data_IF_420972439264
#
_entry.id   IF_420972439264
#
_cell.length_a   1.000
_cell.length_b   1.000
_cell.length_c   1.000
_cell.angle_alpha   90.00
_cell.angle_beta   90.00
_cell.angle_gamma   90.00
#
_symmetry.space_group_name_H-M   'P 1'
#
loop_
_entity.id
_entity.type
_entity.pdbx_description
1 polymer ?
#
# COMPACT_ATOMS: atom_id res chain seq x y z
N UNK A 1 -24.70 -26.82 8.37
CA UNK A 1 -24.28 -25.98 9.49
C UNK A 1 -24.77 -24.29 9.99
N UNK A 2 -26.13 -24.18 9.03
CA UNK A 2 -26.68 -23.14 9.80
C UNK A 2 -27.80 -23.11 11.97
N UNK A 3 -27.94 -24.74 11.22
CA UNK A 3 -28.35 -25.37 12.57
C UNK A 3 -27.77 -25.25 13.83
N UNK A 4 -26.11 -25.57 13.53
CA UNK A 4 -25.17 -25.20 14.24
C UNK A 4 -25.24 -23.69 15.13
N UNK A 5 -25.05 -23.21 14.39
CA UNK A 5 -24.80 -21.21 14.65
C UNK A 5 -25.95 -21.13 15.05
N UNK A 6 -27.11 -21.28 14.71
CA UNK A 6 -28.18 -20.53 15.70
C UNK A 6 -28.60 -21.11 17.53
N UNK A 7 -27.90 -22.72 17.05
CA UNK A 7 -27.98 -23.13 18.45
C UNK A 7 -27.03 -22.89 19.39
N UNK A 8 -26.00 -22.01 19.31
CA UNK A 8 -24.98 -21.73 19.33
C UNK A 8 -24.98 -20.31 20.11
N UNK A 9 -25.62 -19.23 19.26
CA UNK A 9 -26.72 -18.04 19.21
C UNK A 9 -27.67 -18.16 20.26
N UNK A 10 -28.43 -18.95 20.56
CA UNK A 10 -29.11 -19.63 20.97
C UNK A 10 -28.42 -19.21 23.05
N UNK A 11 -27.81 -20.53 22.78
CA UNK A 11 -26.92 -20.44 23.99
C UNK A 11 -26.23 -19.83 24.17
N UNK A 12 -25.87 -19.27 23.73
CA UNK A 12 -24.70 -17.25 24.32
C UNK A 12 -25.84 -16.60 24.27
N UNK A 13 -27.18 -16.28 24.04
CA UNK A 13 -28.21 -15.27 24.53
C UNK A 13 -28.58 -15.53 25.79
N UNK A 14 -28.71 -16.66 25.99
CA UNK A 14 -29.42 -17.28 27.34
C UNK A 14 -28.57 -16.91 28.42
N UNK A 15 -27.14 -17.01 28.71
CA UNK A 15 -25.78 -17.21 29.07
C UNK A 15 -25.13 -15.84 29.15
N UNK A 16 -24.81 -15.04 28.19
CA UNK A 16 -24.42 -13.43 28.38
C UNK A 16 -24.97 -12.55 28.46
N UNK A 17 -24.12 -11.91 28.96
CA UNK A 17 -24.82 -10.68 29.56
C UNK A 17 -25.35 -9.92 28.04
N UNK A 18 -26.39 -8.36 28.58
CA UNK A 18 -26.96 -7.86 27.72
C UNK A 18 -25.82 -6.92 26.83
N UNK A 19 -24.42 -6.61 27.27
CA UNK A 19 -23.68 -5.72 26.50
C UNK A 19 -22.85 -6.91 25.88
N UNK A 20 -22.07 -8.31 26.37
CA UNK A 20 -21.66 -9.31 25.81
C UNK A 20 -22.14 -9.67 24.58
N UNK A 21 -23.77 -9.58 24.50
CA UNK A 21 -24.41 -10.21 23.07
C UNK A 21 -24.51 -9.16 22.23
N UNK A 22 -24.75 -8.08 22.81
CA UNK A 22 -23.99 -6.98 22.08
C UNK A 22 -22.91 -6.58 21.18
N UNK A 23 -22.09 -7.10 22.11
CA UNK A 23 -20.72 -6.75 21.26
C UNK A 23 -20.40 -8.35 20.38
N UNK A 24 -20.47 -9.42 20.18
CA UNK A 24 -20.88 -10.18 19.23
C UNK A 24 -21.69 -10.43 18.72
N UNK A 25 -22.94 -9.18 18.62
CA UNK A 25 -23.90 -9.16 17.29
C UNK A 25 -24.92 -10.21 17.64
N UNK A 26 -24.62 -10.71 18.90
CA UNK A 26 -25.57 -11.94 18.94
C UNK A 26 -27.10 -11.72 18.58
N UNK A 27 -27.61 -10.58 18.14
CA UNK A 27 -28.62 -10.09 18.99
C UNK A 27 -29.34 -9.57 16.99
N UNK A 28 -28.31 -9.38 16.30
CA UNK A 28 -28.03 -8.75 14.75
C UNK A 28 -28.45 -10.32 14.41
N UNK A 29 -29.14 -10.09 13.01
CA UNK A 29 -29.21 -10.66 11.81
C UNK A 29 -28.32 -11.87 11.12
N UNK A 30 -27.16 -11.37 11.59
CA UNK A 30 -25.53 -11.63 11.14
C UNK A 30 -25.34 -13.27 11.63
N UNK A 31 -24.08 -13.97 10.76
CA UNK A 31 -23.83 -15.51 10.76
C UNK A 31 -22.81 -14.86 12.23
N UNK A 32 -23.02 -16.01 13.24
CA UNK A 32 -21.97 -15.51 13.89
C UNK A 32 -20.00 -16.25 13.85
N UNK A 33 -19.70 -16.29 12.72
CA UNK A 33 -19.01 -17.74 12.50
C UNK A 33 -17.56 -16.64 13.27
N UNK A 34 -16.95 -15.52 12.45
CA UNK A 34 -15.87 -14.68 13.29
C UNK A 34 -15.98 -14.66 14.52
N UNK A 35 -17.01 -14.68 15.17
CA UNK A 35 -16.99 -14.80 16.97
C UNK A 35 -17.47 -15.53 17.40
N UNK A 36 -17.60 -17.23 16.73
CA UNK A 36 -17.99 -18.05 17.67
C UNK A 36 -16.89 -18.99 17.85
N UNK A 37 -15.31 -18.36 18.05
CA UNK A 37 -14.84 -18.97 18.95
C UNK A 37 -14.64 -18.27 20.23
N UNK A 38 -14.69 -16.76 20.02
CA UNK A 38 -14.61 -16.01 21.25
C UNK A 38 -15.81 -16.35 21.98
N UNK A 39 -16.88 -16.60 21.44
CA UNK A 39 -17.68 -16.95 22.52
C UNK A 39 -18.13 -18.07 23.04
N UNK A 40 -17.48 -19.23 22.24
CA UNK A 40 -17.24 -20.40 22.99
C UNK A 40 -16.49 -20.23 24.23
N UNK A 41 -15.60 -19.56 24.02
CA UNK A 41 -14.50 -18.50 24.99
C UNK A 41 -15.54 -18.17 26.37
N UNK A 42 -15.89 -17.01 26.14
CA UNK A 42 -16.89 -16.19 26.93
C UNK A 42 -17.70 -17.12 27.95
N UNK A 43 -18.19 -18.32 27.17
CA UNK A 43 -19.48 -19.24 27.12
C UNK A 43 -18.77 -20.46 29.02
N UNK A 44 -17.55 -20.31 28.08
CA UNK A 44 -16.81 -21.54 29.45
C UNK A 44 -16.36 -20.73 30.51
N UNK A 45 -15.77 -19.28 29.95
CA UNK A 45 -15.41 -18.54 31.41
C UNK A 45 -16.43 -18.38 32.18
N UNK A 46 -18.05 -18.73 31.76
CA UNK A 46 -19.18 -18.55 32.67
C UNK A 46 -19.82 -20.23 33.39
N UNK A 47 -18.50 -21.05 32.96
CA UNK A 47 -18.85 -22.24 33.36
C UNK A 47 -20.15 -22.91 32.77
N UNK A 48 -20.63 -22.61 31.44
CA UNK A 48 -20.95 -23.16 30.89
C UNK A 48 -20.83 -24.05 29.77
N UNK A 49 -21.38 -25.28 29.92
CA UNK A 49 -20.73 -26.78 28.93
C UNK A 49 -21.22 -26.32 27.59
N UNK A 50 -20.57 -25.93 26.53
CA UNK A 50 -20.91 -26.08 24.96
C UNK A 50 -20.28 -27.61 24.75
N UNK A 51 -21.89 -27.94 24.05
CA UNK A 51 -22.16 -29.58 22.78
C UNK A 51 -21.02 -29.36 22.30
N UNK A 52 -20.11 -30.78 22.01
CA UNK A 52 -19.45 -30.58 21.35
C UNK A 52 -19.46 -30.73 19.66
N UNK A 53 -20.74 -31.03 19.86
CA UNK A 53 -21.60 -30.41 18.06
C UNK A 53 -21.52 -29.18 17.65
N UNK A 54 -21.73 -28.02 18.73
CA UNK A 54 -21.50 -26.70 18.51
C UNK A 54 -20.03 -26.15 18.58
N UNK A 55 -19.26 -27.20 19.18
CA UNK A 55 -17.63 -26.42 19.42
C UNK A 55 -17.19 -26.13 17.73
N UNK A 56 -16.77 -25.31 17.10
CA UNK A 56 -16.49 -24.67 16.08
C UNK A 56 -14.41 -25.71 15.71
N UNK A 57 -14.34 -27.42 15.21
CA UNK A 57 -13.17 -27.36 15.41
C UNK A 57 -13.00 -26.58 14.32
N UNK A 58 -11.11 -26.37 14.77
CA UNK A 58 -10.19 -25.47 13.59
C UNK A 58 -10.62 -26.50 12.67
N UNK A 59 -10.28 -25.40 11.30
CA UNK A 59 -10.35 -26.39 10.20
C UNK A 59 -8.71 -26.80 9.73
N UNK A 60 -8.21 -27.88 10.14
CA UNK A 60 -7.23 -28.33 9.82
C UNK A 60 -6.67 -28.57 8.42
N UNK A 61 -7.83 -27.87 7.49
CA UNK A 61 -7.24 -27.85 5.83
C UNK A 61 -6.60 -27.22 5.29
N UNK A 62 -6.62 -25.94 5.80
CA UNK A 62 -5.14 -24.58 5.60
C UNK A 62 -3.76 -24.87 5.93
N UNK A 63 -3.20 -25.77 5.94
CA UNK A 63 -1.86 -25.91 7.01
C UNK A 63 -0.77 -25.29 5.81
N UNK A 64 -1.30 -24.67 5.29
CA UNK A 64 -0.03 -23.72 4.19
C UNK A 64 0.37 -22.45 4.49
N UNK A 65 -0.77 -22.33 5.63
CA UNK A 65 0.74 -21.33 6.70
C UNK A 65 0.25 -21.12 7.92
N UNK A 66 0.97 -20.99 9.25
CA UNK A 66 0.94 -20.61 10.36
C UNK A 66 -0.34 -19.88 11.15
N UNK A 67 -1.23 -19.34 9.81
CA UNK A 67 -2.73 -18.08 9.95
C UNK A 67 -3.35 -18.69 10.45
N UNK A 68 -3.76 -19.67 10.45
CA UNK A 68 -5.56 -20.26 10.94
C UNK A 68 -5.48 -20.59 11.93
N UNK A 69 -5.59 -19.12 12.66
CA UNK A 69 -5.61 -18.93 14.02
C UNK A 69 -7.21 -17.98 14.58
N UNK A 70 -7.82 -18.26 15.53
CA UNK A 70 -8.79 -17.83 15.98
C UNK A 70 -9.50 -16.02 15.11
N UNK A 71 -10.37 -15.88 14.58
CA UNK A 71 -11.11 -14.63 14.35
C UNK A 71 -10.55 -14.09 13.28
N UNK A 72 -10.33 -14.68 12.47
CA UNK A 72 -10.54 -14.52 10.83
C UNK A 72 -11.90 -14.69 10.55
N UNK A 73 -12.72 -13.60 9.60
CA UNK A 73 -14.00 -13.23 8.88
C UNK A 73 -13.43 -14.91 7.68
N UNK A 74 -14.36 -14.86 6.81
CA UNK A 74 -14.37 -15.67 5.51
C UNK A 74 -13.98 -14.87 4.81
N UNK A 75 -13.97 -13.68 4.65
CA UNK A 75 -13.43 -13.11 3.20
C UNK A 75 -12.24 -12.96 3.92
N UNK A 76 -11.05 -12.95 4.84
CA UNK A 76 -9.97 -12.81 4.64
C UNK A 76 -9.28 -14.25 4.27
N UNK A 77 -9.93 -15.35 3.64
CA UNK A 77 -9.60 -16.71 3.16
C UNK A 77 -10.16 -16.52 1.85
N UNK A 78 -10.98 -15.72 1.33
CA UNK A 78 -11.00 -15.20 0.16
C UNK A 78 -10.36 -14.51 -0.81
N UNK A 79 -9.50 -13.58 0.00
CA UNK A 79 -8.43 -13.03 -0.60
C UNK A 79 -7.26 -12.96 -1.55
N UNK A 80 -7.14 -13.98 -1.28
CA UNK A 80 -5.99 -14.94 -2.28
C UNK A 80 -6.89 -15.73 -3.39
N UNK A 81 -8.08 -15.49 -3.28
CA UNK A 81 -8.77 -16.60 -4.67
C UNK A 81 -9.18 -15.64 -6.15
N UNK A 82 -8.89 -15.87 -7.16
CA UNK A 82 -9.40 -14.88 -8.32
C UNK A 82 -10.93 -14.79 -8.45
N UNK A 83 -11.64 -16.17 -7.90
CA UNK A 83 -12.92 -15.96 -7.46
C UNK A 83 -13.39 -15.41 -6.41
N UNK A 84 -12.98 -14.65 -5.95
CA UNK A 84 -12.81 -13.91 -3.95
C UNK A 84 -14.10 -13.16 -4.70
N UNK A 85 -14.71 -12.27 -5.13
CA UNK A 85 -15.72 -11.61 -5.57
C UNK A 85 -16.98 -12.30 -5.14
N UNK A 86 -17.04 -13.42 -6.53
CA UNK A 86 -18.36 -14.03 -6.89
C UNK A 86 -18.31 -15.16 -5.12
N UNK A 87 -17.12 -16.02 -4.93
CA UNK A 87 -17.21 -16.56 -3.62
C UNK A 87 -17.92 -15.69 -2.67
N UNK A 88 -17.87 -14.19 -2.47
CA UNK A 88 -17.99 -13.35 -1.46
C UNK A 88 -19.28 -12.91 -1.33
N UNK A 89 -20.05 -12.82 -2.54
CA UNK A 89 -21.28 -12.44 -3.12
C UNK A 89 -21.75 -14.17 -2.20
N UNK A 90 -21.94 -14.83 -2.49
CA UNK A 90 -22.77 -15.97 -2.09
C UNK A 90 -22.37 -16.21 -0.60
N UNK A 91 -21.31 -15.30 -0.09
CA UNK A 91 -21.30 -16.05 1.72
C UNK A 91 -22.01 -14.67 2.00
N UNK A 92 -22.42 -13.50 1.79
CA UNK A 92 -22.75 -12.65 1.89
C UNK A 92 -24.43 -12.75 1.32
N UNK A 93 -25.08 -13.47 0.99
CA UNK A 93 -26.32 -14.30 0.22
C UNK A 93 -26.60 -15.17 2.09
N UNK A 94 -25.81 -15.85 2.17
CA UNK A 94 -25.60 -17.12 3.42
C UNK A 94 -25.91 -16.26 4.74
N UNK A 95 -25.37 -14.88 5.02
CA UNK A 95 -25.72 -14.17 6.01
C UNK A 95 -24.83 -13.30 6.39
N UNK A 96 -23.29 -13.99 5.98
CA UNK A 96 -22.05 -13.84 6.61
C UNK A 96 -21.52 -11.66 6.08
N UNK A 97 -21.45 -10.88 7.20
CA UNK A 97 -20.87 -9.55 7.22
C UNK A 97 -20.23 -8.80 8.28
N UNK A 98 -18.99 -9.91 8.30
CA UNK A 98 -18.14 -10.03 8.93
C UNK A 98 -16.73 -8.78 8.28
N UNK A 99 -17.05 -7.89 7.41
CA UNK A 99 -16.22 -7.50 6.39
C UNK A 99 -15.28 -6.36 7.14
N UNK A 100 -15.32 -6.06 8.50
CA UNK A 100 -14.79 -5.29 9.38
C UNK A 100 -13.90 -6.17 10.36
N UNK A 101 -14.38 -7.17 10.31
CA UNK A 101 -13.67 -7.83 11.46
C UNK A 101 -12.51 -8.02 11.14
N UNK A 102 -11.29 -7.32 12.41
CA UNK A 102 -10.32 -7.40 12.70
C UNK A 102 -9.57 -9.13 12.90
N UNK A 103 -8.95 -9.76 12.29
CA UNK A 103 -8.40 -10.94 12.68
C UNK A 103 -7.73 -10.71 13.83
N UNK A 104 -6.91 -11.87 14.55
CA UNK A 104 -5.91 -11.52 15.88
C UNK A 104 -5.08 -10.26 15.37
N UNK A 105 -4.38 -10.29 14.24
CA UNK A 105 -3.32 -9.27 14.22
C UNK A 105 -3.43 -7.70 13.98
N UNK A 106 -5.20 -7.46 14.48
CA UNK A 106 -5.73 -6.27 14.37
C UNK A 106 -6.09 -5.48 12.61
N UNK A 107 -6.16 -7.06 11.94
CA UNK A 107 -6.10 -6.16 10.38
C UNK A 107 -7.57 -6.90 9.94
N UNK A 108 -8.51 -6.36 9.35
CA UNK A 108 -9.31 -6.55 8.72
C UNK A 108 -9.07 -6.97 7.08
N UNK A 109 -10.24 -7.55 6.82
CA UNK A 109 -9.86 -8.58 5.52
C UNK A 109 -9.43 -7.65 4.54
N UNK A 110 -9.31 -6.58 4.60
CA UNK A 110 -8.88 -5.39 3.04
C UNK A 110 -7.43 -5.31 3.49
N UNK A 111 -6.90 -5.68 4.60
CA UNK A 111 -5.54 -5.44 4.39
C UNK A 111 -4.91 -6.76 3.78
N UNK A 112 -5.53 -7.76 3.86
CA UNK A 112 -5.11 -9.24 3.48
C UNK A 112 -5.24 -9.25 2.07
N UNK A 113 -5.78 -8.13 1.03
CA UNK A 113 -6.41 -8.36 -0.84
C UNK A 113 -4.85 -8.38 -1.07
N UNK A 114 -4.31 -9.20 -1.31
CA UNK A 114 -3.25 -9.47 -2.81
C UNK A 114 -3.27 -8.84 -4.25
N UNK A 115 -3.43 -8.33 -4.17
CA UNK A 115 -3.67 -7.49 -5.65
C UNK A 115 -2.60 -7.78 -6.80
N UNK A 116 -2.45 -9.08 -7.14
CA UNK A 116 -1.06 -9.49 -7.82
C UNK A 116 -1.66 -9.62 -9.28
N UNK A 117 -2.88 -9.65 -9.82
CA UNK A 117 -3.68 -9.34 -11.39
C UNK A 117 -4.85 -8.37 -11.43
N UNK A 118 -5.50 -7.44 -12.28
CA UNK A 118 -6.34 -6.79 -12.36
C UNK A 118 -7.84 -7.31 -12.10
N UNK A 119 -8.28 -9.02 -12.48
CA UNK A 119 -9.42 -9.75 -12.31
C UNK A 119 -9.58 -9.29 -10.86
N UNK A 120 -8.37 -9.94 -9.88
CA UNK A 120 -8.84 -9.52 -8.37
C UNK A 120 -8.97 -7.71 -7.68
N UNK A 121 -8.85 -7.09 -8.57
CA UNK A 121 -9.44 -5.51 -8.24
C UNK A 121 -11.11 -5.86 -8.19
N UNK A 122 -11.52 -6.73 -8.42
CA UNK A 122 -13.27 -6.95 -7.91
C UNK A 122 -13.42 -7.36 -6.59
N UNK A 123 -12.48 -7.90 -5.62
CA UNK A 123 -12.94 -8.24 -4.39
C UNK A 123 -12.85 -7.29 -3.58
N UNK A 124 -11.84 -6.34 -3.68
CA UNK A 124 -12.01 -5.04 -2.82
C UNK A 124 -12.82 -4.19 -3.60
N UNK A 125 -13.16 -3.98 -4.53
CA UNK A 125 -14.49 -3.04 -5.18
C UNK A 125 -15.48 -3.80 -4.43
N UNK A 126 -15.70 -4.94 -4.26
CA UNK A 126 -16.87 -5.89 -3.87
C UNK A 126 -16.95 -5.43 -2.44
N UNK A 127 -16.16 -5.68 -1.82
CA UNK A 127 -15.86 -5.28 -0.33
C UNK A 127 -16.06 -3.76 -0.15
N UNK A 128 -15.84 -2.90 -1.01
CA UNK A 128 -16.08 -1.39 -0.43
C UNK A 128 -17.66 -1.33 -0.88
N UNK A 129 -18.17 -2.06 -1.70
CA UNK A 129 -19.92 -1.79 -2.27
C UNK A 129 -20.98 -2.57 -1.33
N UNK A 130 -20.20 -3.53 -0.61
CA UNK A 130 -21.03 -4.14 0.76
C UNK A 130 -20.94 -3.38 1.86
N UNK A 131 -19.45 -2.51 1.88
CA UNK A 131 -19.96 -1.22 3.64
C UNK A 131 -18.58 -1.95 3.81
N UNK A 132 -17.72 -2.57 3.50
CA UNK A 132 -16.41 -2.34 3.79
C UNK A 132 -16.01 -0.70 4.49
N UNK A 133 -15.49 -0.77 5.68
CA UNK A 133 -15.11 0.76 6.24
C UNK A 133 -13.58 0.63 5.87
N UNK A 134 -13.55 1.93 4.95
CA UNK A 134 -12.42 2.40 4.57
C UNK A 134 -11.19 3.52 5.70
N UNK A 135 -12.22 3.80 6.26
CA UNK A 135 -11.58 4.86 7.59
C UNK A 135 -11.64 4.08 8.58
N UNK A 136 -11.59 2.52 8.56
CA UNK A 136 -11.22 2.20 9.77
C UNK A 136 -9.37 1.90 10.02
N UNK A 137 -8.97 2.69 11.23
CA UNK A 137 -8.17 2.90 12.11
C UNK A 137 -7.22 1.31 12.33
N UNK A 138 -6.49 1.09 11.88
CA UNK A 138 -5.62 0.07 12.17
C UNK A 138 -4.76 -0.37 13.72
N UNK A 139 -6.09 -1.26 14.84
CA UNK A 139 -5.57 -1.01 15.87
C UNK A 139 -4.78 -2.60 15.87
N UNK A 140 -3.14 -1.85 15.88
CA UNK A 140 -2.09 -2.70 16.23
C UNK A 140 -2.32 -3.39 17.40
N UNK A 141 -2.38 -4.73 17.51
CA UNK A 141 -1.89 -5.44 19.21
C UNK A 141 -0.26 -5.31 19.08
N UNK A 142 0.13 -6.21 20.40
CA UNK A 142 1.44 -6.51 20.56
C UNK A 142 1.58 -7.80 19.87
N UNK A 143 0.77 -8.31 19.08
CA UNK A 143 0.63 -9.39 18.34
C UNK A 143 0.72 -9.26 16.69
N UNK A 144 0.73 -7.71 16.46
CA UNK A 144 1.05 -7.47 15.34
C UNK A 144 2.51 -7.26 14.79
N UNK A 145 3.46 -8.22 13.43
CA UNK A 145 4.53 -8.10 13.17
C UNK A 145 4.75 -6.22 13.12
N UNK A 146 5.94 -5.78 13.61
CA UNK A 146 6.58 -4.19 13.93
C UNK A 146 6.26 -3.94 12.43
N UNK A 147 6.60 -4.64 11.55
CA UNK A 147 6.39 -3.90 9.89
C UNK A 147 5.20 -3.81 9.39
N UNK A 148 4.09 -3.77 10.51
CA UNK A 148 2.39 -4.14 9.99
C UNK A 148 1.96 -2.60 10.43
N UNK A 149 2.44 -2.07 11.75
CA UNK A 149 2.06 -1.38 12.69
C UNK A 149 2.67 0.23 12.09
N UNK A 150 1.60 1.04 11.22
CA UNK A 150 1.86 2.20 11.00
C UNK A 150 0.67 3.43 11.35
N UNK A 151 1.01 4.07 12.56
CA UNK A 151 0.00 4.67 13.29
C UNK A 151 -0.57 5.54 12.54
N UNK A 152 -2.27 6.15 12.30
CA UNK A 152 -2.74 6.70 11.93
C UNK A 152 -2.92 5.89 10.57
N UNK A 153 -2.44 5.10 10.38
CA UNK A 153 -2.63 3.94 8.96
C UNK A 153 -4.19 3.82 9.18
N UNK A 154 -5.08 3.34 7.61
CA UNK A 154 -6.19 2.66 7.58
C UNK A 154 -6.70 1.93 6.53
N UNK A 155 -7.26 1.24 6.57
CA UNK A 155 -7.88 0.19 5.78
C UNK A 155 -7.59 1.03 3.75
N UNK A 156 -7.75 1.74 3.25
CA UNK A 156 -7.61 2.82 2.83
C UNK A 156 -6.23 2.57 2.18
N UNK A 157 -5.51 3.13 2.96
CA UNK A 157 -3.81 2.77 2.87
C UNK A 157 -3.23 1.62 2.11
N UNK A 158 -3.71 0.55 2.97
CA UNK A 158 -3.21 -0.67 2.49
C UNK A 158 -3.50 -0.91 0.96
N UNK A 159 -5.25 -0.75 0.80
CA UNK A 159 -5.76 -0.76 -0.57
C UNK A 159 -4.93 -0.74 -1.20
N UNK A 160 -4.38 0.97 -1.04
CA UNK A 160 -3.91 1.88 -2.29
C UNK A 160 -2.32 1.36 -2.36
N UNK A 161 -2.02 1.41 -1.52
CA UNK A 161 -0.54 0.03 -1.63
C UNK A 161 -0.63 -1.30 -2.37
N UNK A 162 -1.39 -1.90 -2.34
CA UNK A 162 -1.53 -2.74 -3.18
C UNK A 162 -1.94 -2.57 -4.79
N UNK A 163 -2.75 -1.56 -4.79
CA UNK A 163 -3.02 -0.73 -6.00
C UNK A 163 -2.02 0.13 -6.77
N UNK A 164 -1.14 0.62 -6.18
CA UNK A 164 0.17 1.14 -7.02
C UNK A 164 1.31 -0.03 -7.01
N UNK A 165 1.37 -1.61 -6.56
CA UNK A 165 1.77 -2.64 -6.71
C UNK A 165 1.28 -3.44 -8.00
N UNK A 166 0.38 -2.95 -8.25
CA UNK A 166 -0.33 -3.69 -9.27
C UNK A 166 -0.10 -2.92 -10.73
N UNK A 167 -0.28 -1.20 -10.46
CA UNK A 167 0.08 -0.60 -11.77
C UNK A 167 1.83 -0.30 -11.42
N UNK A 168 2.29 -0.50 -11.11
CA UNK A 168 3.94 -0.89 -10.81
C UNK A 168 4.20 -1.89 -12.28
N UNK A 169 3.71 -2.91 -11.69
CA UNK A 169 3.56 -4.69 -12.85
C UNK A 169 3.08 -4.45 -13.90
N UNK A 170 2.11 -3.53 -13.95
CA UNK A 170 1.52 -2.98 -15.33
C UNK A 170 2.03 -2.23 -16.16
N UNK A 171 3.12 -1.16 -15.58
CA UNK A 171 3.56 -0.26 -16.02
C UNK A 171 4.94 -1.22 -16.90
N UNK A 172 5.21 -1.72 -15.91
CA UNK A 172 6.99 -2.71 -16.21
C UNK A 172 6.85 -4.27 -17.12
N UNK A 173 5.40 -4.72 -17.40
CA UNK A 173 5.20 -5.26 -18.36
C UNK A 173 5.33 -6.97 -17.38
N UNK A 174 5.44 -7.04 -16.00
CA UNK A 174 5.46 -8.22 -15.13
C UNK A 174 4.42 -8.96 -15.31
N UNK A 175 3.07 -8.19 -15.61
CA UNK A 175 2.18 -8.85 -15.51
C UNK A 175 1.50 -8.86 -16.70
N UNK A 176 1.28 -9.97 -17.65
CA UNK A 176 0.55 -10.54 -18.69
C UNK A 176 -0.67 -10.18 -18.54
N UNK A 177 -1.28 -9.37 -18.63
CA UNK A 177 -2.65 -9.03 -18.57
C UNK A 177 -3.64 -9.11 -20.29
N UNK A 178 -4.18 -10.01 -20.08
CA UNK A 178 -4.73 -10.28 -21.06
C UNK A 178 -6.22 -9.83 -21.28
N UNK A 179 -7.05 -9.33 -20.08
CA UNK A 179 -8.35 -8.38 -20.59
C UNK A 179 -8.00 -7.17 -21.23
N UNK A 180 -8.83 -6.26 -21.67
CA UNK A 180 -8.78 -4.63 -22.60
C UNK A 180 -8.29 -4.13 -21.51
N UNK A 181 -7.61 -2.99 -21.50
CA UNK A 181 -7.67 -1.55 -21.10
C UNK A 181 -8.18 -0.75 -20.47
N UNK A 182 -9.99 -1.02 -21.11
CA UNK A 182 -10.67 -0.65 -20.97
C UNK A 182 -10.87 -1.04 -19.24
N UNK A 183 -11.06 -2.23 -19.10
CA UNK A 183 -11.41 -3.23 -18.00
C UNK A 183 -10.74 -2.31 -17.11
N UNK A 184 -8.87 -2.76 -16.70
CA UNK A 184 -8.67 -1.82 -15.75
C UNK A 184 -9.10 -0.54 -15.57
N UNK A 185 -9.01 0.36 -16.46
CA UNK A 185 -9.64 1.76 -16.40
C UNK A 185 -10.77 1.98 -15.61
N UNK A 186 -11.77 0.97 -16.08
CA UNK A 186 -13.09 1.17 -15.57
C UNK A 186 -13.14 0.98 -13.80
N UNK A 187 -12.52 -0.35 -13.69
CA UNK A 187 -12.71 -0.78 -12.18
C UNK A 187 -11.42 0.13 -11.41
N UNK A 188 -10.14 0.41 -11.78
CA UNK A 188 -9.55 1.19 -11.06
C UNK A 188 -10.37 2.90 -10.91
N UNK A 189 -10.88 3.05 -11.94
CA UNK A 189 -11.48 4.68 -11.97
C UNK A 189 -12.74 4.44 -10.81
N UNK A 190 -13.46 3.07 -10.82
CA UNK A 190 -14.51 2.85 -9.58
C UNK A 190 -13.79 3.21 -8.06
N UNK A 191 -12.45 2.13 -7.98
CA UNK A 191 -11.81 1.87 -6.84
C UNK A 191 -11.17 3.71 -6.12
N UNK A 192 -10.67 4.22 -7.75
CA UNK A 192 -10.52 5.85 -7.15
C UNK A 192 -11.80 6.74 -6.64
N UNK A 193 -12.61 6.84 -7.37
CA UNK A 193 -13.66 7.17 -6.83
C UNK A 193 -14.68 7.18 -5.20
N UNK A 194 -14.00 5.41 -4.65
CA UNK A 194 -14.27 5.40 -3.70
C UNK A 194 -13.24 5.65 -2.30
N UNK A 195 -12.19 5.45 -3.17
CA UNK A 195 -10.93 5.74 -1.77
C UNK A 195 -10.73 6.77 -1.95
N UNK A 196 -9.86 7.67 -2.83
CA UNK A 196 -9.49 9.17 -3.02
C UNK A 196 -10.36 10.02 -2.25
N UNK A 197 -11.80 10.12 -2.17
CA UNK A 197 -12.39 11.11 -1.11
C UNK A 197 -11.78 10.62 0.40
N UNK A 198 -11.19 9.66 0.70
CA UNK A 198 -10.56 9.17 2.23
C UNK A 198 -9.20 9.85 2.57
N UNK A 199 -9.72 10.99 2.78
CA UNK A 199 -8.52 11.94 3.25
C UNK A 199 -8.18 11.91 4.86
N UNK A 200 -7.86 10.56 4.55
CA UNK A 200 -7.14 10.46 6.44
C UNK A 200 -5.64 10.16 6.01
N UNK A 201 -5.28 11.50 6.43
CA UNK A 201 -3.16 11.09 6.57
C UNK A 201 -2.99 10.32 8.06
N UNK A 202 -2.08 9.38 7.32
CA UNK A 202 -1.05 9.01 8.95
C UNK A 202 -0.65 9.69 9.76
N UNK A 203 0.24 9.30 10.92
CA UNK A 203 0.45 9.90 12.24
C UNK A 203 2.05 10.63 11.43
N UNK A 204 1.77 10.09 10.06
CA UNK A 204 3.96 10.42 9.62
C UNK A 204 4.14 11.72 9.96
N UNK A 205 5.61 12.22 9.74
CA UNK A 205 5.96 13.82 10.17
C UNK A 205 6.59 13.92 9.03
N UNK A 206 6.82 12.90 8.16
CA UNK A 206 8.05 12.70 6.99
C UNK A 206 7.46 14.09 6.08
N UNK A 207 8.31 15.03 5.51
CA UNK A 207 8.36 15.96 4.59
C UNK A 207 8.07 15.69 3.36
N UNK A 208 7.99 14.43 2.93
CA UNK A 208 6.93 13.80 1.24
C UNK A 208 5.83 14.09 1.84
N UNK A 209 5.44 14.28 2.71
CA UNK A 209 4.14 15.35 2.57
C UNK A 209 3.91 16.23 3.78
N UNK A 210 2.63 17.20 3.38
CA UNK A 210 2.76 18.25 4.06
C UNK A 210 1.96 18.15 5.86
N UNK A 211 1.08 17.13 5.55
CA UNK A 211 0.18 16.46 6.70
C UNK A 211 0.11 15.32 7.05
N UNK A 212 0.69 14.35 7.13
CA UNK A 212 1.31 13.28 7.08
C UNK A 212 0.99 12.44 5.83
N UNK A 213 1.36 11.12 5.56
CA UNK A 213 0.55 10.25 4.20
C UNK A 213 -0.41 9.87 4.38
N UNK A 214 -1.36 10.42 3.07
CA UNK A 214 -2.14 10.02 2.25
C UNK A 214 -2.73 8.57 2.06
N UNK A 215 -3.74 7.87 1.37
CA UNK A 215 -3.79 6.68 1.02
C UNK A 215 -3.20 7.32 -0.27
N UNK A 216 -3.66 7.63 -1.09
CA UNK A 216 -2.81 8.35 -2.27
C UNK A 216 -1.62 8.51 -2.27
N UNK A 217 -0.80 8.76 -1.65
CA UNK A 217 0.43 8.69 -1.26
C UNK A 217 1.31 7.36 -1.51
N UNK A 218 0.60 6.64 -0.14
CA UNK A 218 0.70 5.12 0.06
C UNK A 218 0.50 4.78 -1.61
N UNK A 219 -0.08 4.67 -2.42
CA UNK A 219 0.08 4.20 -3.81
C UNK A 219 1.09 5.08 -4.66
N UNK A 220 1.09 6.18 -4.53
CA UNK A 220 2.63 6.65 -5.75
C UNK A 220 3.54 5.81 -4.97
N UNK A 221 3.79 6.11 -3.70
CA UNK A 221 5.09 5.68 -2.79
C UNK A 221 4.97 4.17 -3.40
N UNK A 222 4.25 3.14 -3.83
CA UNK A 222 4.36 1.76 -4.27
C UNK A 222 4.45 2.08 -5.94
N UNK A 223 4.31 2.75 -6.46
CA UNK A 223 3.98 2.64 -8.25
C UNK A 223 5.21 3.49 -8.59
N UNK A 224 5.35 4.65 -8.06
CA UNK A 224 6.70 5.52 -8.78
C UNK A 224 8.28 5.37 -7.93
N UNK A 225 8.38 4.69 -6.92
CA UNK A 225 9.26 4.29 -5.97
C UNK A 225 10.29 3.70 -6.79
N UNK A 226 11.79 3.82 -6.73
CA UNK A 226 12.67 3.27 -6.71
C UNK A 226 12.98 2.84 -8.44
N UNK A 227 13.09 3.53 -9.42
CA UNK A 227 13.09 3.10 -10.94
C UNK A 227 14.64 3.13 -11.21
N UNK A 228 15.04 2.14 -11.79
CA UNK A 228 16.28 1.92 -12.60
C UNK A 228 17.12 3.30 -12.80
N UNK A 229 15.46 3.82 -13.76
CA UNK A 229 15.95 4.98 -14.70
C UNK A 229 15.75 6.50 -13.98
N UNK A 230 15.97 6.65 -13.10
CA UNK A 230 15.70 7.96 -12.04
C UNK A 230 14.99 8.70 -12.27
N UNK A 231 14.69 10.19 -12.10
CA UNK A 231 13.54 11.24 -11.92
C UNK A 231 12.96 10.95 -13.28
N UNK A 232 13.21 10.93 -14.64
CA UNK A 232 12.45 10.54 -15.84
C UNK A 232 11.32 9.60 -15.54
N UNK A 233 11.86 8.38 -15.39
CA UNK A 233 11.36 6.90 -15.01
C UNK A 233 10.08 7.52 -14.32
N UNK A 234 10.41 7.78 -13.15
CA UNK A 234 9.34 8.30 -11.96
C UNK A 234 8.13 9.42 -13.02
N UNK A 235 8.63 10.13 -13.51
CA UNK A 235 7.25 11.64 -14.50
C UNK A 235 6.76 10.53 -15.67
N UNK A 236 7.36 9.59 -16.09
CA UNK A 236 7.23 8.60 -17.09
C UNK A 236 5.79 7.68 -16.73
N UNK A 237 6.15 7.21 -15.41
CA UNK A 237 5.40 6.43 -14.77
C UNK A 237 3.41 7.25 -13.84
N UNK A 238 3.86 8.47 -13.43
CA UNK A 238 2.81 9.47 -13.35
C UNK A 238 2.52 9.42 -14.26
N UNK A 239 3.11 10.16 -15.40
CA UNK A 239 2.01 10.77 -16.35
C UNK A 239 1.15 9.61 -17.71
N UNK A 240 1.73 8.11 -17.66
CA UNK A 240 1.19 7.30 -17.38
C UNK A 240 -0.40 6.51 -16.63
N UNK A 241 0.14 7.30 -15.24
CA UNK A 241 -1.23 7.27 -14.88
C UNK A 241 -2.16 8.29 -15.03
N UNK A 242 -1.56 9.60 -15.27
CA UNK A 242 -2.33 10.80 -15.67
C UNK A 242 -3.58 10.73 -16.29
N UNK A 243 -2.79 9.81 -17.71
CA UNK A 243 -3.36 9.30 -19.13
C UNK A 243 -4.90 8.45 -18.63
N UNK A 244 -4.31 7.46 -17.76
CA UNK A 244 -6.00 6.46 -17.44
C UNK A 244 -6.32 7.08 -16.39
N UNK A 245 -6.12 7.92 -15.86
CA UNK A 245 -6.52 7.88 -14.22
C UNK A 245 -6.88 9.15 -13.90
N UNK A 246 -6.55 10.61 -14.42
CA UNK A 246 -6.38 11.66 -14.21
C UNK A 246 -7.18 12.51 -14.20
N UNK A 247 -8.23 12.21 -14.58
CA UNK A 247 -10.06 12.48 -14.52
C UNK A 247 -10.40 12.19 -13.07
N UNK A 248 -9.50 11.67 -12.54
CA UNK A 248 -10.52 11.06 -11.10
C UNK A 248 -9.44 11.78 -9.65
N UNK A 249 -8.52 12.44 -10.24
CA UNK A 249 -7.52 13.31 -9.47
C UNK A 249 -8.03 14.81 -9.23
N UNK A 250 -8.07 14.89 -7.29
CA UNK A 250 -8.34 16.19 -7.57
C UNK A 250 -6.84 17.63 -7.03
N UNK A 251 -7.39 18.86 -7.12
CA UNK A 251 -6.17 19.84 -7.13
C UNK A 251 -5.04 19.01 -5.90
N UNK A 252 -5.92 19.12 -4.76
CA UNK A 252 -5.08 18.56 -3.63
C UNK A 252 -4.01 17.05 -3.76
N UNK A 253 -4.70 16.23 -4.63
CA UNK A 253 -3.81 15.05 -4.70
C UNK A 253 -2.96 15.42 -6.41
N UNK A 254 -3.30 16.40 -6.87
CA UNK A 254 -1.90 16.85 -7.78
C UNK A 254 -0.64 17.54 -7.00
N UNK A 255 -0.89 18.25 -6.05
CA UNK A 255 0.13 19.14 -5.06
C UNK A 255 0.69 18.08 -4.14
N UNK A 256 -0.17 17.17 -3.76
CA UNK A 256 0.67 15.82 -3.35
C UNK A 256 1.71 15.02 -3.73
N UNK A 257 1.05 14.67 -5.29
CA UNK A 257 1.86 14.63 -6.11
C UNK A 257 3.16 15.00 -7.00
N UNK A 258 2.85 16.37 -6.72
CA UNK A 258 4.08 17.14 -7.28
C UNK A 258 5.23 17.01 -5.69
N UNK A 259 4.78 17.13 -4.54
CA UNK A 259 5.62 17.15 -3.56
C UNK A 259 6.33 15.55 -2.86
N UNK A 260 5.18 14.68 -3.61
CA UNK A 260 6.08 13.20 -3.06
C UNK A 260 7.28 13.05 -3.99
N UNK A 261 6.72 13.14 -5.64
CA UNK A 261 7.51 12.69 -6.46
C UNK A 261 9.04 13.70 -6.51
N UNK A 262 8.77 15.01 -6.59
CA UNK A 262 9.57 15.85 -6.05
C UNK A 262 10.92 15.18 -5.32
N UNK A 263 9.97 14.97 -4.27
CA UNK A 263 11.33 14.50 -2.47
C UNK A 263 11.75 13.09 -3.10
N UNK A 264 11.22 12.52 -3.96
CA UNK A 264 11.70 11.12 -4.22
C UNK A 264 13.05 11.19 -4.77
N UNK A 265 12.98 12.24 -5.96
CA UNK A 265 13.45 12.94 -6.95
C UNK A 265 14.69 13.17 -6.47
N UNK A 266 14.78 14.15 -5.03
CA UNK A 266 15.73 14.73 -4.57
C UNK A 266 16.47 13.57 -3.95
N UNK A 267 16.23 12.19 -3.69
CA UNK A 267 16.81 11.32 -2.90
C UNK A 267 16.77 11.27 -1.70
N UNK A 268 15.33 12.10 -1.35
CA UNK A 268 15.85 12.67 0.40
C UNK A 268 14.91 11.40 1.56
N UNK A 269 15.61 11.22 2.51
CA UNK A 269 15.28 10.33 3.67
C UNK A 269 14.06 10.52 3.83
N UNK A 270 13.00 9.26 3.67
CA UNK A 270 11.68 9.18 4.71
C UNK A 270 11.52 8.74 5.51
N UNK A 271 11.08 9.32 6.61
CA UNK A 271 10.92 9.14 7.98
C UNK A 271 9.47 8.33 8.17
N UNK A 272 8.77 8.98 7.05
CA UNK A 272 7.59 7.66 7.03
C UNK A 272 7.57 6.34 7.41
N UNK A 273 6.75 5.50 8.04
CA UNK A 273 6.83 4.61 8.23
C UNK A 273 6.53 3.20 7.22
N UNK A 274 7.21 2.37 7.26
CA UNK A 274 7.25 1.44 6.00
C UNK A 274 5.91 0.28 6.51
N UNK A 275 4.97 -0.33 5.60
CA UNK A 275 4.51 -1.79 5.39
C UNK A 275 5.73 -2.49 4.81
N UNK A 276 6.55 -2.96 5.47
CA UNK A 276 7.38 -3.97 5.63
C UNK A 276 8.82 -4.21 4.38
N UNK A 277 9.55 -4.91 4.42
CA UNK A 277 10.04 -5.28 5.76
C UNK A 277 10.88 -4.55 6.32
N UNK A 278 11.50 -3.66 6.34
CA UNK A 278 12.10 -2.41 6.75
C UNK A 278 11.75 -1.30 7.14
N UNK A 279 10.81 -1.15 8.56
CA UNK A 279 9.82 0.00 9.03
C UNK A 279 10.88 0.25 9.90
N UNK A 280 12.02 1.24 9.59
CA UNK A 280 12.34 2.19 10.47
C UNK A 280 11.25 3.40 11.10
N UNK A 281 11.06 2.49 12.82
CA UNK A 281 10.91 3.75 13.42
C UNK A 281 11.79 5.41 14.14
N UNK A 282 11.46 6.22 13.59
CA UNK A 282 12.57 7.10 13.78
C UNK A 282 11.67 7.83 15.21
N UNK A 283 12.10 8.09 16.13
CA UNK A 283 11.90 8.93 17.68
C UNK A 283 12.04 10.19 16.58
N UNK A 284 11.29 11.08 17.31
CA UNK A 284 10.95 12.67 17.14
C UNK A 284 12.84 13.17 16.90
N UNK A 285 13.73 12.81 18.02
CA UNK A 285 15.03 13.35 17.98
C UNK A 285 15.57 12.75 16.81
N UNK A 286 15.61 11.44 16.51
CA UNK A 286 16.12 10.92 15.25
C UNK A 286 15.53 12.01 13.89
N UNK A 287 14.78 12.01 13.36
CA UNK A 287 13.77 12.99 12.48
C UNK A 287 14.38 13.87 12.96
N UNK A 288 14.29 15.06 13.95
CA UNK A 288 15.03 16.11 13.74
C UNK A 288 16.30 16.34 13.34
N UNK A 289 17.08 15.49 13.80
CA UNK A 289 18.46 15.08 13.09
C UNK A 289 18.54 15.08 11.48
N UNK A 290 17.53 13.88 11.25
CA UNK A 290 17.56 13.67 9.42
C UNK A 290 17.19 14.86 9.24
N UNK A 291 16.05 16.01 9.53
CA UNK A 291 15.65 17.27 8.78
C UNK A 291 16.82 17.85 8.77
N UNK A 292 17.66 18.23 10.42
CA UNK A 292 18.44 19.26 10.28
C UNK A 292 19.85 18.86 9.13
N UNK A 293 19.76 17.80 8.94
CA UNK A 293 21.20 16.91 8.27
C UNK A 293 20.57 17.23 6.44
N UNK A 294 19.62 17.49 6.37
CA UNK A 294 18.74 17.56 4.85
C UNK A 294 18.07 19.04 5.05
N UNK A 295 18.06 20.39 5.71
CA UNK A 295 17.76 21.25 5.84
C UNK A 295 18.35 21.85 4.31
N UNK A 296 19.28 21.84 3.75
CA UNK A 296 19.54 22.50 2.02
C UNK A 296 18.41 21.62 1.32
N UNK A 297 18.53 20.71 1.19
CA UNK A 297 17.80 19.80 0.46
C UNK A 297 16.30 19.78 0.50
N UNK A 298 15.43 20.43 2.13
CA UNK A 298 14.25 20.90 2.53
C UNK A 298 14.24 22.18 1.73
N UNK A 299 14.98 22.86 1.18
CA UNK A 299 14.79 24.55 1.27
C UNK A 299 14.59 24.31 -0.39
N UNK A 300 15.49 23.60 -1.11
CA UNK A 300 15.00 23.27 -3.07
C UNK A 300 14.33 22.94 -2.93
N UNK A 301 13.64 21.77 -2.23
CA UNK A 301 12.06 20.87 -2.07
C UNK A 301 11.17 22.42 -2.30
N UNK A 302 11.14 22.74 -1.12
CA UNK A 302 10.15 24.16 -1.29
C UNK A 302 9.73 25.05 -1.97
N UNK A 303 11.24 25.21 -2.35
CA UNK A 303 11.18 26.62 -4.17
C UNK A 303 10.48 25.47 -5.39
N UNK A 304 11.13 23.97 -5.58
CA UNK A 304 10.87 23.52 -6.58
C UNK A 304 9.34 23.29 -6.60
N UNK A 305 8.59 22.22 -4.84
CA UNK A 305 7.44 22.64 -4.62
C UNK A 305 6.51 23.80 -5.23
N UNK A 306 6.75 25.14 -4.74
CA UNK A 306 6.03 26.33 -4.95
C UNK A 306 6.22 26.70 -6.67
N UNK A 307 7.20 26.42 -7.53
CA UNK A 307 7.48 26.92 -8.77
C UNK A 307 6.16 25.99 -9.46
N UNK A 308 6.24 24.36 -9.28
CA UNK A 308 5.44 23.18 -9.97
C UNK A 308 4.22 23.40 -9.11
N UNK A 309 3.65 23.32 -8.48
CA UNK A 309 2.21 23.68 -7.73
C UNK A 309 1.69 24.81 -8.64
N UNK A 310 1.99 26.50 -8.53
CA UNK A 310 2.11 27.46 -9.73
C UNK A 310 1.63 27.14 -11.11
N UNK A 311 2.62 26.22 -11.83
CA UNK A 311 1.89 25.78 -13.06
C UNK A 311 0.89 24.69 -13.24
N UNK A 312 1.15 23.70 -12.08
CA UNK A 312 0.02 22.57 -12.31
C UNK A 312 -1.37 23.75 -12.23
N UNK A 313 -1.53 24.60 -11.05
CA UNK A 313 -2.50 25.04 -10.84
C UNK A 313 -2.99 25.77 -12.33
N UNK A 314 -2.07 26.77 -12.78
CA UNK A 314 -2.11 27.28 -13.92
C UNK A 314 -2.85 26.49 -15.17
N UNK A 315 -2.56 24.95 -15.45
CA UNK A 315 -2.87 24.27 -16.25
C UNK A 315 -4.35 23.74 -15.75
N UNK A 316 -4.61 23.35 -14.65
CA UNK A 316 -6.24 23.42 -14.12
C UNK A 316 -7.17 24.20 -14.05
N UNK A 317 -6.54 25.65 -13.83
CA UNK A 317 -7.54 27.16 -13.93
C UNK A 317 -7.85 27.21 -15.41
N UNK A 318 -7.33 26.91 -16.84
CA UNK A 318 -7.52 26.84 -17.98
C UNK A 318 -8.71 26.22 -18.66
N UNK A 319 -8.95 25.18 -17.88
CA UNK A 319 -10.39 23.94 -18.25
C UNK A 319 -10.73 23.82 -19.32
N UNK A 320 -9.23 23.67 -20.52
CA UNK A 320 -9.74 23.20 -21.40
C UNK A 320 -9.76 21.71 -21.91
N UNK A 321 -9.97 21.29 -22.78
CA UNK A 321 -10.15 19.85 -23.44
C UNK A 321 -9.00 18.60 -22.77
N UNK A 322 -8.32 19.63 -22.91
CA UNK A 322 -6.43 19.11 -22.84
C UNK A 322 -5.68 19.30 -21.73
N UNK A 323 -6.40 19.55 -20.95
CA UNK A 323 -5.54 19.43 -19.14
C UNK A 323 -5.33 18.18 -19.07
N UNK A 324 -6.02 17.06 -18.94
CA UNK A 324 -4.74 15.78 -18.96
C UNK A 324 -3.56 15.91 -19.98
N UNK A 325 -3.69 16.22 -20.83
CA UNK A 325 -2.55 16.45 -22.07
C UNK A 325 -1.08 17.18 -21.77
N UNK A 326 -2.35 18.43 -21.22
CA UNK A 326 -0.63 19.45 -20.72
C UNK A 326 0.22 19.29 -19.19
N UNK A 327 -0.65 18.51 -18.70
CA UNK A 327 -0.44 17.96 -16.64
C UNK A 327 0.99 16.67 -17.45
N UNK A 328 0.53 16.03 -18.48
CA UNK A 328 1.27 15.30 -18.95
C UNK A 328 2.82 15.56 -19.53
N UNK A 329 2.35 16.29 -20.15
CA UNK A 329 3.54 17.47 -21.09
C UNK A 329 4.88 18.02 -19.53
N UNK A 330 3.49 18.38 -18.51
CA UNK A 330 4.45 19.02 -17.33
C UNK A 330 5.52 18.03 -16.80
N UNK A 331 4.76 17.14 -16.94
CA UNK A 331 5.98 16.07 -16.10
C UNK A 331 6.65 15.60 -16.77
N UNK A 332 6.53 15.29 -18.13
CA UNK A 332 7.71 14.78 -18.86
C UNK A 332 8.75 15.39 -19.75
N UNK A 333 8.19 16.92 -19.56
CA UNK A 333 8.84 17.94 -20.24
C UNK A 333 9.50 18.74 -18.75
N UNK A 334 8.55 19.95 -18.55
CA UNK A 334 9.16 20.59 -17.30
C UNK A 334 9.62 20.41 -15.82
N UNK A 335 8.58 19.40 -15.33
CA UNK A 335 9.39 18.81 -14.43
C UNK A 335 10.63 17.86 -14.32
N UNK A 336 11.00 16.87 -15.39
CA UNK A 336 12.13 17.08 -15.79
C UNK A 336 13.15 17.18 -15.77
N UNK A 337 13.02 18.35 -16.74
CA UNK A 337 13.86 19.42 -17.46
C UNK A 337 14.76 20.09 -15.55
N UNK A 338 13.39 20.57 -15.58
CA UNK A 338 14.51 21.32 -13.87
C UNK A 338 14.73 20.57 -12.54
N UNK A 339 14.28 18.86 -12.61
CA UNK A 339 14.92 18.51 -11.67
C UNK A 339 16.27 17.75 -12.01
N UNK A 340 16.46 17.49 -13.57
CA UNK A 340 17.87 17.16 -14.31
C UNK A 340 18.54 18.12 -13.81
N UNK A 341 18.17 19.69 -14.15
CA UNK A 341 18.79 20.90 -14.01
C UNK A 341 19.29 20.89 -12.58
N UNK A 342 18.10 20.73 -11.79
CA UNK A 342 18.81 20.51 -10.33
C UNK A 342 20.23 19.62 -10.01
N UNK A 343 19.75 18.48 -10.22
CA UNK A 343 20.54 17.23 -10.00
C UNK A 343 21.58 17.84 -10.58
N UNK A 344 22.15 18.31 -11.35
CA UNK A 344 23.32 18.57 -12.20
C UNK A 344 24.23 19.35 -10.97
N UNK A 345 23.38 20.41 -10.99
CA UNK A 345 24.00 21.70 -9.99
C UNK A 345 24.35 20.85 -8.30
N UNK A 346 23.69 20.18 -8.15
CA UNK A 346 23.83 19.56 -6.68
C UNK A 346 25.31 18.39 -7.22
N UNK A 347 25.20 17.89 -8.10
CA UNK A 347 26.12 16.76 -8.16
C UNK A 347 27.40 17.35 -9.05
N UNK A 348 27.59 18.84 -9.78
CA UNK A 348 28.69 19.09 -10.83
C UNK A 348 29.10 19.90 -10.33
N UNK A 349 29.13 20.84 -9.26
CA UNK A 349 29.35 22.12 -9.32
C UNK A 349 30.52 22.67 -8.06
N UNK A 350 30.30 22.21 -6.84
CA UNK A 350 30.57 22.85 -5.97
C UNK A 350 31.63 22.04 -4.77
N UNK A 351 32.38 21.11 -5.75
CA UNK A 351 33.71 20.18 -4.90
C UNK A 351 34.76 21.17 -5.13
N UNK A 352 35.33 21.98 -4.97
CA UNK A 352 37.02 22.28 -5.38
C UNK A 352 38.02 21.33 -5.27
N UNK A 353 38.70 21.24 -5.98
CA UNK A 353 39.82 19.76 -5.95
C UNK A 353 40.26 20.08 -4.53
N UNK A 354 40.34 21.03 -3.94
CA UNK A 354 40.77 20.91 -2.42
C UNK A 354 39.66 20.26 -1.70
N UNK A 355 38.95 20.49 -1.65
CA UNK A 355 37.48 19.60 -0.88
C UNK A 355 37.08 18.44 -1.69
N UNK A 356 37.77 17.81 -3.41
CA UNK A 356 37.52 16.68 -3.03
C UNK A 356 38.87 16.24 -2.80
N UNK A 357 40.00 16.53 -2.83
CA UNK A 357 41.14 16.02 -2.19
C UNK A 357 40.90 15.47 -0.57
N UNK A 358 40.15 16.85 0.09
CA UNK A 358 39.74 16.53 1.47
C UNK A 358 39.23 15.36 1.82
N UNK A 359 38.23 15.08 1.14
CA UNK A 359 37.05 14.43 1.02
C UNK A 359 37.81 12.97 0.75
N UNK A 360 38.53 12.54 -0.42
CA UNK A 360 39.61 11.42 -0.40
C UNK A 360 40.56 11.10 0.68
N UNK A 361 40.95 12.01 1.55
CA UNK A 361 41.79 11.50 2.34
C UNK A 361 41.51 11.26 3.82
N UNK A 362 39.97 11.12 3.88
CA UNK A 362 38.43 11.05 4.82
C UNK A 362 38.16 9.68 4.32
N UNK A 363 38.72 8.94 3.22
CA UNK A 363 37.99 8.01 2.19
C UNK A 363 36.69 7.61 1.62
N UNK A 364 36.58 8.98 1.32
CA UNK A 364 35.82 8.94 0.36
C UNK A 364 36.19 8.60 -1.08
N UNK A 365 35.56 7.48 -1.94
CA UNK A 365 35.91 7.15 -3.54
C UNK A 365 34.55 7.76 -4.18
N UNK A 366 35.01 8.20 -4.99
CA UNK A 366 34.48 8.73 -5.98
C UNK A 366 34.43 7.85 -7.04
N UNK A 367 32.92 7.46 -7.39
CA UNK A 367 32.42 6.54 -8.50
C UNK A 367 32.51 7.25 -9.83
N UNK A 368 33.36 6.93 -10.15
CA UNK A 368 33.71 8.03 -11.86
C UNK A 368 32.78 7.48 -12.65
N UNK A 369 31.52 7.82 -13.18
CA UNK A 369 30.51 7.71 -14.02
C UNK A 369 31.06 7.14 -15.55
N UNK A 370 32.54 7.03 -15.85
CA UNK A 370 33.20 6.41 -16.84
C UNK A 370 33.57 5.33 -16.91
N UNK A 371 33.70 4.45 -15.58
CA UNK A 371 34.10 3.39 -14.74
C UNK A 371 33.03 2.69 -14.65
N UNK A 372 31.59 2.76 -15.37
CA UNK A 372 30.84 1.33 -15.47
C UNK A 372 31.77 0.72 -16.09
N UNK A 373 32.93 -0.12 -15.34
CA UNK A 373 32.91 -1.66 -15.55
C UNK A 373 31.76 -2.02 -15.41
N UNK A 374 31.99 -2.49 -17.06
CA UNK A 374 30.33 -3.42 -17.61
C UNK A 374 30.08 -3.98 -16.21
N UNK A 375 29.42 -3.91 -15.49
CA UNK A 375 28.88 -4.76 -14.68
C UNK A 375 28.42 -6.36 -15.83
N UNK A 376 29.43 -6.82 -15.07
CA UNK A 376 29.73 -8.40 -15.78
C UNK A 376 28.41 -8.78 -15.76
N UNK A 377 27.06 -8.59 -17.14
CA UNK A 377 26.19 -9.55 -17.38
C UNK A 377 25.67 -9.79 -16.27
N UNK A 378 24.95 -9.93 -14.80
CA UNK A 378 24.69 -10.32 -14.00
C UNK A 378 24.14 -11.67 -14.86
N UNK A 379 24.55 -12.88 -14.59
CA UNK A 379 24.28 -13.93 -15.94
C UNK A 379 23.04 -14.36 -15.24
N UNK A 380 22.03 -14.10 -16.33
CA UNK A 380 20.67 -13.99 -15.75
C UNK A 380 20.46 -15.36 -15.28
N UNK A 381 19.90 -15.38 -13.56
CA UNK A 381 20.02 -16.93 -12.74
C UNK A 381 18.48 -17.29 -13.37
N UNK A 382 17.58 -16.90 -14.14
CA UNK A 382 16.58 -17.28 -14.97
C UNK A 382 17.01 -18.38 -16.21
N UNK A 383 18.19 -18.09 -16.96
CA UNK A 383 18.73 -18.49 -17.88
C UNK A 383 19.21 -20.10 -17.40
N UNK A 384 18.37 -21.24 -18.38
CA UNK A 384 19.03 -22.43 -17.63
C UNK A 384 20.31 -22.53 -18.09
N UNK A 385 20.95 -22.06 -19.46
CA UNK A 385 21.91 -22.35 -19.82
C UNK A 385 23.48 -21.70 -18.67
N UNK A 386 23.22 -20.61 -17.54
CA UNK A 386 23.62 -20.54 -16.62
C UNK A 386 23.79 -21.73 -15.58
N UNK A 387 22.68 -22.02 -15.19
CA UNK A 387 23.08 -23.25 -14.31
C UNK A 387 23.66 -24.30 -14.86
N UNK A 388 23.35 -24.64 -16.14
CA UNK A 388 24.01 -26.13 -17.01
C UNK A 388 25.71 -25.79 -16.44
N UNK A 389 26.10 -24.11 -17.05
CA UNK A 389 27.49 -24.03 -16.81
C UNK A 389 28.06 -24.44 -15.20
N UNK A 390 27.12 -24.01 -14.48
CA UNK A 390 27.63 -24.15 -12.83
C UNK A 390 27.21 -25.70 -12.22
N UNK A 391 26.71 -26.33 -13.08
CA UNK A 391 26.66 -27.86 -12.69
C UNK A 391 28.35 -28.21 -13.40
N UNK A 392 28.15 -28.49 -14.41
CA UNK A 392 29.82 -28.49 -15.09
C UNK A 392 30.98 -28.37 -14.35
N UNK A 393 30.84 -27.16 -13.93
CA UNK A 393 32.21 -26.08 -12.81
C UNK A 393 32.29 -26.78 -11.47
N UNK A 394 31.18 -28.21 -11.12
CA UNK A 394 31.01 -28.88 -9.52
C UNK A 394 31.37 -30.31 -10.12
N UNK A 395 31.18 -30.66 -11.23
CA UNK A 395 31.95 -32.13 -11.57
C UNK A 395 33.36 -32.39 -12.05
#
# INVERSE_FOLDING_TARGET
MKNRRERLKCLALEHLSLPEADEFGLRNKNVLDAYAARVIERLHERNVVVPAALIVKQCRILKLRDISDHGDSIYHYLSTSLDASIDAELFFDLGFRDLNTANKSGLPPFVGVNIIDVPQLLFPLWLVEHGAELFHHLEYTSQTPRGVAVRGATSAHWLFWHIGLLLYWIYTGYVDYQEPEWALAYRMSQLNAKVMPVNAPDECSCRCSADGCSPFLWMLRRFVRRPRGGPPDMAFRYAWYLQYFGSNIQVQQHMDSIRFITYEALGMQHTCSWPWPCATHYDSEEIQAIEEEQAGLLQILEGLVQDFEAKVIGILEERTTDTIAALREFWTGYWCDRIDEVLKDLNGRDISHEERIGAEVIGVRWDDESNVESEAEEEDDSDIEYWYRRIEEIA
#
